data_IF_978245132823
#
_entry.id   IF_978245132823
#
_cell.length_a   1.000
_cell.length_b   1.000
_cell.length_c   1.000
_cell.angle_alpha   90.00
_cell.angle_beta   90.00
_cell.angle_gamma   90.00
#
_symmetry.space_group_name_H-M   'P 1'
#
loop_
_entity.id
_entity.type
_entity.pdbx_description
1 polymer ?
#
# COMPACT_ATOMS: atom_id res chain seq x y z
N UNK A 1 5.27 -12.03 26.49
CA UNK A 1 6.41 -11.40 25.70
C UNK A 1 5.31 -10.40 24.31
N UNK A 2 5.51 -9.47 23.74
CA UNK A 2 4.72 -8.98 22.46
C UNK A 2 5.38 -9.04 20.98
N UNK A 3 4.78 -9.01 20.41
CA UNK A 3 5.28 -9.27 18.99
C UNK A 3 4.91 -7.88 18.21
N UNK A 4 5.99 -7.84 17.74
CA UNK A 4 6.29 -6.96 16.45
C UNK A 4 6.10 -7.41 15.25
N UNK A 5 5.20 -7.04 14.42
CA UNK A 5 4.92 -7.10 12.88
C UNK A 5 5.20 -5.58 11.93
N UNK A 6 6.25 -5.87 11.04
CA UNK A 6 6.53 -4.65 10.13
C UNK A 6 5.89 -5.19 8.75
N UNK A 7 5.92 -3.77 7.78
CA UNK A 7 5.41 -4.22 6.18
C UNK A 7 6.62 -5.49 5.48
N UNK A 8 7.73 -5.10 5.94
CA UNK A 8 9.25 -5.43 5.17
C UNK A 8 10.39 -5.96 5.82
N UNK A 9 10.71 -6.87 5.65
CA UNK A 9 12.19 -7.66 6.03
C UNK A 9 13.25 -7.07 6.74
N UNK A 10 13.51 -5.95 6.21
CA UNK A 10 14.13 -4.75 5.82
C UNK A 10 14.24 -3.62 7.53
N UNK A 11 12.99 -3.30 7.34
CA UNK A 11 12.58 -2.66 9.15
C UNK A 11 12.09 -3.33 9.72
N UNK A 12 11.69 -5.07 9.99
CA UNK A 12 11.64 -5.58 10.82
C UNK A 12 13.12 -5.89 11.27
N UNK A 13 13.94 -5.99 10.53
CA UNK A 13 15.68 -5.93 10.95
C UNK A 13 16.04 -4.82 11.71
N UNK A 14 15.70 -3.82 11.33
CA UNK A 14 15.96 -2.21 12.20
C UNK A 14 15.26 -2.21 13.41
N UNK A 15 14.43 -2.76 13.34
CA UNK A 15 13.23 -2.46 14.39
C UNK A 15 14.18 -3.42 15.58
N UNK A 16 14.30 -4.98 15.07
CA UNK A 16 14.76 -6.08 15.89
C UNK A 16 16.31 -5.73 16.61
N UNK A 17 16.87 -5.05 16.15
CA UNK A 17 18.15 -4.65 16.31
C UNK A 17 18.33 -3.72 17.46
N UNK A 18 17.59 -2.59 17.37
CA UNK A 18 17.38 -1.39 18.37
C UNK A 18 16.61 -2.12 19.63
N UNK A 19 15.38 -3.10 19.51
CA UNK A 19 15.16 -3.94 20.53
C UNK A 19 15.61 -4.96 21.37
N UNK A 20 16.66 -5.54 20.58
CA UNK A 20 17.22 -6.30 21.00
C UNK A 20 16.86 -7.87 21.03
N UNK A 21 16.16 -8.33 19.37
CA UNK A 21 15.69 -9.52 19.14
C UNK A 21 16.50 -10.08 18.05
N UNK A 22 17.56 -10.72 18.31
CA UNK A 22 18.93 -10.99 17.53
C UNK A 22 18.90 -12.35 17.29
N UNK A 23 18.12 -13.31 18.04
CA UNK A 23 17.91 -14.43 17.54
C UNK A 23 17.45 -15.05 16.38
N UNK A 24 17.87 -15.57 15.14
CA UNK A 24 17.28 -16.01 14.05
C UNK A 24 16.56 -17.45 14.30
N UNK A 25 15.34 -16.90 14.14
CA UNK A 25 14.04 -18.28 13.74
C UNK A 25 13.49 -18.37 12.28
N UNK A 26 12.76 -19.15 12.06
CA UNK A 26 12.24 -19.74 10.64
C UNK A 26 11.14 -18.26 10.74
N UNK A 27 11.14 -17.32 9.55
CA UNK A 27 10.72 -16.27 9.31
C UNK A 27 10.34 -14.90 10.61
N UNK A 28 10.90 -15.24 11.68
CA UNK A 28 10.95 -14.12 12.84
C UNK A 28 12.61 -13.93 13.26
N UNK A 29 12.75 -12.92 14.07
CA UNK A 29 13.43 -12.62 14.83
C UNK A 29 13.27 -12.76 16.37
N UNK A 30 13.75 -13.33 17.23
CA UNK A 30 13.20 -13.32 18.78
C UNK A 30 14.14 -12.60 19.69
N UNK A 31 14.19 -11.78 20.19
CA UNK A 31 14.90 -11.49 22.07
C UNK A 31 14.19 -12.14 23.21
N UNK A 32 14.48 -11.50 24.05
CA UNK A 32 13.81 -11.77 25.52
C UNK A 32 12.52 -11.57 25.87
N UNK A 33 12.28 -10.41 25.76
CA UNK A 33 10.87 -10.33 25.93
C UNK A 33 9.99 -9.79 24.89
N UNK A 34 10.58 -9.69 23.09
CA UNK A 34 9.88 -9.84 21.92
C UNK A 34 9.96 -10.89 20.85
N UNK A 35 9.12 -11.03 20.19
CA UNK A 35 9.31 -11.34 18.64
C UNK A 35 9.21 -10.15 17.84
N UNK A 36 10.34 -10.18 16.85
CA UNK A 36 9.84 -9.28 15.60
C UNK A 36 9.66 -10.21 14.07
N UNK A 37 8.45 -10.32 13.63
CA UNK A 37 8.01 -10.96 12.16
C UNK A 37 7.85 -9.68 11.19
N UNK A 38 7.53 -10.16 9.85
CA UNK A 38 7.25 -9.15 8.81
C UNK A 38 6.13 -9.73 8.09
N UNK A 39 5.63 -8.65 7.48
CA UNK A 39 5.15 -9.39 6.39
C UNK A 39 6.05 -8.84 4.53
N UNK A 40 5.40 -9.41 3.59
CA UNK A 40 6.45 -9.09 2.32
C UNK A 40 5.15 -8.20 1.74
N UNK A 41 4.95 -6.93 1.82
CA UNK A 41 3.67 -5.87 1.56
C UNK A 41 2.77 -6.76 1.75
N UNK A 42 1.58 -6.86 0.84
CA UNK A 42 0.49 -7.38 0.61
C UNK A 42 0.66 -8.90 0.45
N UNK A 43 0.11 -10.20 2.23
CA UNK A 43 0.13 -11.31 2.28
C UNK A 43 -1.12 -11.64 1.94
N UNK A 44 -2.29 -10.71 1.71
CA UNK A 44 -3.39 -11.23 1.46
C UNK A 44 -4.07 -10.07 0.10
N UNK A 45 -5.57 -10.86 -0.20
CA UNK A 45 -6.06 -9.55 -1.43
C UNK A 45 -7.42 -10.08 -1.32
N UNK A 46 -8.11 -9.28 -2.17
CA UNK A 46 -9.47 -9.31 -2.16
C UNK A 46 -9.82 -10.81 -3.40
N UNK A 47 -11.03 -11.83 -2.93
CA UNK A 47 -10.20 -13.15 -3.76
C UNK A 47 -11.49 -12.55 -5.22
N UNK A 48 -11.06 -13.34 -6.62
CA UNK A 48 -11.13 -12.90 -7.53
C UNK A 48 -13.04 -13.07 -7.90
N UNK A 49 -13.78 -12.18 -8.52
CA UNK A 49 -14.99 -12.71 -8.76
C UNK A 49 -15.65 -14.48 -8.97
N UNK A 50 -14.78 -15.05 -9.37
CA UNK A 50 -15.18 -16.62 -9.16
C UNK A 50 -15.63 -17.10 -8.12
N UNK A 51 -15.01 -17.01 -6.95
CA UNK A 51 -14.72 -17.41 -5.73
C UNK A 51 -16.32 -16.41 -4.98
N UNK A 52 -17.21 -15.48 -5.79
CA UNK A 52 -18.08 -15.11 -5.76
C UNK A 52 -19.11 -16.02 -6.18
N UNK A 53 -18.94 -16.72 -7.54
CA UNK A 53 -20.28 -17.44 -8.13
C UNK A 53 -19.19 -17.50 -9.71
N UNK A 54 -19.44 -19.03 -9.65
CA UNK A 54 -18.71 -19.63 -10.84
C UNK A 54 -18.93 -19.03 -12.02
N UNK A 55 -20.37 -18.47 -12.59
CA UNK A 55 -20.87 -17.80 -13.73
C UNK A 55 -19.62 -16.59 -13.93
N UNK A 56 -18.85 -15.75 -13.14
CA UNK A 56 -17.71 -15.18 -13.15
C UNK A 56 -16.84 -15.83 -13.62
N UNK A 57 -16.12 -16.72 -13.99
CA UNK A 57 -15.42 -17.40 -14.54
C UNK A 57 -15.29 -17.09 -16.28
N UNK A 58 -16.43 -17.12 -16.84
CA UNK A 58 -16.72 -16.52 -17.85
C UNK A 58 -16.31 -15.43 -17.86
N UNK A 59 -16.25 -14.27 -18.56
CA UNK A 59 -16.19 -12.67 -18.79
C UNK A 59 -17.19 -12.36 -19.52
N UNK A 60 -18.49 -12.13 -18.65
CA UNK A 60 -19.75 -11.79 -20.18
C UNK A 60 -19.98 -10.09 -19.68
N UNK A 61 -20.53 -9.41 -20.67
CA UNK A 61 -21.02 -8.11 -20.10
C UNK A 61 -22.02 -7.84 -19.17
N UNK A 62 -22.79 -8.65 -19.62
CA UNK A 62 -24.25 -9.54 -19.39
C UNK A 62 -24.54 -9.38 -18.02
N UNK A 63 -23.20 -9.91 -17.10
CA UNK A 63 -23.05 -9.94 -15.38
C UNK A 63 -22.25 -9.42 -14.95
N UNK A 64 -22.24 -7.81 -15.38
CA UNK A 64 -21.71 -6.59 -15.30
C UNK A 64 -22.91 -5.50 -14.29
N UNK A 65 -22.78 -5.02 -13.15
CA UNK A 65 -21.65 -4.96 -12.59
C UNK A 65 -21.62 -5.70 -11.48
N UNK A 66 -20.15 -6.25 -10.87
CA UNK A 66 -19.67 -7.35 -10.06
C UNK A 66 -19.94 -6.80 -8.79
N UNK A 67 -20.79 -6.34 -7.72
CA UNK A 67 -20.57 -5.92 -6.84
C UNK A 67 -20.67 -7.11 -5.42
N UNK A 68 -19.71 -7.30 -4.78
CA UNK A 68 -19.89 -8.02 -3.64
C UNK A 68 -20.62 -7.90 -2.59
N UNK A 69 -21.37 -8.54 -2.12
CA UNK A 69 -22.32 -8.37 -0.22
C UNK A 69 -21.73 -8.34 0.71
N UNK A 70 -21.03 -9.14 0.70
CA UNK A 70 -19.32 -9.60 1.55
C UNK A 70 -18.31 -9.86 1.08
N UNK A 71 -17.22 -8.95 1.32
CA UNK A 71 -16.11 -8.81 0.95
C UNK A 71 -15.19 -10.23 1.72
N UNK A 72 -14.34 -10.85 0.67
CA UNK A 72 -13.55 -11.97 1.00
C UNK A 72 -12.40 -11.76 0.58
N UNK A 73 -11.68 -12.17 1.96
CA UNK A 73 -9.93 -11.52 1.37
C UNK A 73 -9.37 -13.62 1.84
N UNK A 74 -8.45 -13.79 0.90
CA UNK A 74 -7.97 -14.76 0.76
C UNK A 74 -6.30 -14.53 0.74
N UNK A 75 -5.23 -15.11 1.13
CA UNK A 75 -3.93 -15.42 1.35
C UNK A 75 -3.36 -15.52 -0.08
N UNK A 76 -2.46 -14.74 -0.31
CA UNK A 76 -1.90 -14.89 -1.88
C UNK A 76 -0.96 -16.30 -1.92
N UNK A 77 -0.87 -17.33 -2.46
CA UNK A 77 -0.13 -18.68 -2.67
C UNK A 77 0.87 -18.28 -2.95
N UNK A 78 1.15 -17.05 -3.31
CA UNK A 78 3.24 -17.37 -3.16
C UNK A 78 3.72 -16.64 -1.89
N UNK A 79 2.67 -16.33 -0.57
CA UNK A 79 3.18 -16.05 0.54
C UNK A 79 2.64 -16.62 1.86
N UNK A 80 1.65 -17.86 1.63
CA UNK A 80 1.53 -18.68 2.65
C UNK A 80 2.41 -19.30 3.76
N UNK A 81 3.24 -19.62 3.17
CA UNK A 81 4.46 -20.06 4.25
C UNK A 81 4.57 -18.80 5.07
N UNK A 82 4.69 -17.32 4.90
CA UNK A 82 5.00 -16.25 6.21
C UNK A 82 3.49 -16.24 6.63
N UNK A 83 2.53 -16.15 6.43
CA UNK A 83 1.59 -16.09 6.86
C UNK A 83 1.14 -16.82 7.76
N UNK A 84 1.26 -18.49 7.32
CA UNK A 84 0.93 -19.46 8.68
C UNK A 84 2.24 -18.96 9.84
N UNK A 85 3.59 -18.69 9.97
CA UNK A 85 4.20 -18.17 10.52
C UNK A 85 3.65 -17.45 11.34
N UNK A 86 3.34 -15.89 10.64
CA UNK A 86 2.67 -15.07 11.78
C UNK A 86 1.21 -15.28 12.24
N UNK A 87 0.36 -16.38 11.95
CA UNK A 87 -0.81 -16.80 12.10
C UNK A 87 -0.55 -17.86 13.66
N UNK A 88 0.40 -18.41 13.73
CA UNK A 88 1.27 -19.42 14.69
C UNK A 88 1.69 -18.29 15.69
N UNK A 89 2.12 -17.31 14.92
CA UNK A 89 3.13 -16.29 16.42
C UNK A 89 1.76 -15.53 17.06
N UNK A 90 0.77 -14.69 15.92
CA UNK A 90 0.03 -13.80 16.61
C UNK A 90 -1.07 -15.02 17.58
N UNK A 91 -0.89 -16.37 17.21
CA UNK A 91 -2.00 -16.97 18.70
C UNK A 91 -0.90 -17.62 19.64
N UNK A 92 0.31 -17.59 19.56
CA UNK A 92 0.82 -18.30 20.59
C UNK A 92 0.72 -17.75 21.98
N UNK A 93 0.59 -18.37 22.94
CA UNK A 93 0.34 -17.69 24.46
C UNK A 93 1.10 -17.34 25.10
N UNK A 94 2.46 -17.19 24.40
CA UNK A 94 3.88 -16.51 24.92
C UNK A 94 3.19 -15.08 24.88
N UNK A 95 2.72 -14.50 23.74
CA UNK A 95 2.61 -13.36 23.15
C UNK A 95 1.02 -12.27 23.89
N UNK A 96 1.24 -11.77 24.64
CA UNK A 96 0.53 -11.05 25.57
C UNK A 96 -0.31 -9.90 24.75
N UNK A 97 0.63 -8.73 23.22
CA UNK A 97 0.22 -8.33 22.85
C UNK A 97 0.64 -8.17 21.89
N UNK A 98 0.00 -7.44 20.22
CA UNK A 98 0.72 -7.38 19.65
C UNK A 98 0.92 -5.62 18.84
N UNK A 99 2.49 -5.31 18.43
CA UNK A 99 2.91 -4.08 17.63
C UNK A 99 2.50 -3.94 16.44
N UNK A 100 1.34 -3.42 15.98
CA UNK A 100 1.49 -3.13 14.41
C UNK A 100 2.58 -2.27 14.21
N UNK A 101 3.86 -2.55 13.55
CA UNK A 101 5.16 -1.50 12.84
C UNK A 101 5.03 -1.51 11.21
N UNK A 102 3.66 -1.74 10.60
CA UNK A 102 3.65 -1.52 9.40
C UNK A 102 3.94 -0.05 9.34
N UNK A 103 4.09 0.48 7.83
CA UNK A 103 4.53 1.91 7.16
C UNK A 103 3.34 2.79 7.92
N UNK A 104 4.01 3.79 8.38
CA UNK A 104 3.10 4.67 8.56
C UNK A 104 1.35 5.58 7.50
N UNK A 105 0.38 4.66 7.68
CA UNK A 105 -0.39 5.02 6.39
C UNK A 105 -1.13 4.07 6.18
N UNK A 106 -2.67 4.44 5.21
CA UNK A 106 -3.18 3.60 5.00
C UNK A 106 -2.71 1.90 4.51
N UNK A 107 -2.07 2.16 3.80
CA UNK A 107 -1.50 0.96 3.51
C UNK A 107 -0.99 0.12 4.41
N UNK A 108 -0.13 0.20 5.13
CA UNK A 108 0.32 -0.49 6.65
C UNK A 108 -1.00 -0.77 7.45
N UNK A 109 -1.82 0.33 7.45
CA UNK A 109 -2.89 -0.34 8.36
C UNK A 109 -3.65 -1.79 7.62
N UNK A 110 -3.97 -0.95 6.45
CA UNK A 110 -4.81 -2.39 5.62
C UNK A 110 -3.94 -3.62 5.16
N UNK A 111 -2.40 -3.81 5.35
CA UNK A 111 -1.11 -4.63 5.38
C UNK A 111 -1.39 -5.85 6.85
N UNK A 112 -1.27 -5.15 7.65
CA UNK A 112 -1.84 -5.34 9.02
C UNK A 112 -2.79 -6.08 9.36
N UNK A 113 -4.06 -4.86 9.04
CA UNK A 113 -5.43 -5.49 9.27
C UNK A 113 -5.92 -6.72 8.39
N UNK A 114 -5.73 -7.02 7.27
CA UNK A 114 -5.71 -8.25 6.80
C UNK A 114 -5.07 -9.34 7.51
N UNK A 115 -4.06 -9.33 7.50
CA UNK A 115 -3.31 -10.46 8.28
C UNK A 115 -3.83 -10.89 9.68
N UNK A 116 -4.17 -9.84 10.58
CA UNK A 116 -4.38 -9.59 11.81
C UNK A 116 -5.53 -10.01 11.80
N UNK A 117 -7.01 -9.94 11.11
CA UNK A 117 -8.25 -10.49 10.88
C UNK A 117 -8.14 -11.89 10.29
N UNK A 118 -7.31 -12.18 9.29
CA UNK A 118 -7.63 -13.94 8.90
C UNK A 118 -6.66 -14.64 9.51
N UNK A 119 -5.59 -14.17 10.93
CA UNK A 119 -5.16 -15.20 11.63
C UNK A 119 -6.22 -15.69 13.07
N UNK A 120 -7.22 -14.45 12.80
CA UNK A 120 -8.37 -14.90 13.89
C UNK A 120 -7.88 -14.60 15.82
N UNK A 121 -7.00 -14.05 15.63
CA UNK A 121 -6.11 -13.56 16.60
C UNK A 121 -7.28 -12.00 17.57
N UNK A 122 -7.17 -12.49 18.35
CA UNK A 122 -8.01 -11.59 19.77
C UNK A 122 -7.20 -10.94 20.64
N UNK A 123 -5.95 -10.80 19.99
CA UNK A 123 -4.73 -10.12 21.12
C UNK A 123 -4.93 -8.59 21.15
N UNK A 124 -4.73 -8.31 22.20
CA UNK A 124 -4.91 -6.54 22.25
C UNK A 124 -3.66 -5.89 21.03
N UNK A 125 -4.02 -4.83 20.51
CA UNK A 125 -2.88 -4.50 19.35
C UNK A 125 -2.41 -2.92 19.66
N UNK A 126 -1.02 -2.60 19.80
CA UNK A 126 -0.78 -1.00 19.79
C UNK A 126 -0.34 -0.77 18.80
N UNK A 127 0.28 0.57 18.52
CA UNK A 127 0.48 1.11 17.43
C UNK A 127 2.16 1.77 17.41
N UNK A 128 2.88 1.20 16.60
CA UNK A 128 4.43 1.94 16.26
C UNK A 128 4.26 2.93 15.34
N UNK A 129 4.04 4.20 15.28
CA UNK A 129 3.84 5.23 14.44
C UNK A 129 5.34 5.91 14.03
N UNK A 130 5.89 5.72 13.44
CA UNK A 130 7.62 6.32 13.17
C UNK A 130 7.59 7.02 11.85
N UNK A 131 7.91 8.04 10.66
CA UNK A 131 8.27 8.18 10.03
C UNK A 131 10.12 8.39 9.71
N UNK A 132 10.89 7.92 10.99
CA UNK A 132 12.16 7.16 10.43
C UNK A 132 12.82 5.95 10.97
N UNK A 133 13.76 5.13 10.50
CA UNK A 133 14.00 3.81 10.96
C UNK A 133 15.87 4.00 11.64
N UNK A 134 16.04 5.78 12.36
CA UNK A 134 17.12 6.04 12.73
C UNK A 134 16.77 5.36 14.36
N UNK A 135 17.83 4.76 15.06
CA UNK A 135 18.08 3.87 15.95
C UNK A 135 16.93 4.64 17.37
N UNK A 136 17.20 6.02 17.54
CA UNK A 136 16.75 6.94 18.03
C UNK A 136 14.90 7.12 17.72
N UNK A 137 14.43 7.24 16.85
CA UNK A 137 13.07 7.30 16.16
C UNK A 137 12.42 5.74 16.57
N UNK A 138 13.19 4.75 16.80
CA UNK A 138 12.51 3.38 16.72
C UNK A 138 12.43 3.50 18.36
N UNK A 139 13.51 3.32 18.85
CA UNK A 139 13.33 3.92 20.86
C UNK A 139 12.12 4.51 21.04
N UNK A 140 12.28 6.11 20.45
CA UNK A 140 10.86 6.29 20.77
C UNK A 140 9.73 6.96 21.03
N UNK A 141 9.87 5.57 19.69
CA UNK A 141 8.49 5.03 19.18
C UNK A 141 7.88 4.03 20.15
N UNK A 142 8.89 3.11 20.56
CA UNK A 142 8.87 1.61 21.17
C UNK A 142 8.05 2.39 22.29
N UNK A 143 8.75 3.82 22.96
CA UNK A 143 7.98 3.87 24.43
C UNK A 143 7.22 4.68 24.13
N UNK A 144 6.32 5.27 23.54
CA UNK A 144 5.10 6.01 22.73
C UNK A 144 4.12 5.08 22.15
N UNK A 145 4.41 3.71 22.40
CA UNK A 145 3.09 3.02 21.85
C UNK A 145 1.65 3.63 22.07
N UNK A 146 1.14 3.80 20.72
CA UNK A 146 0.20 4.25 20.77
C UNK A 146 -1.57 3.40 20.64
N UNK A 147 -2.77 3.49 21.03
CA UNK A 147 -3.25 2.52 21.23
C UNK A 147 -3.62 2.57 19.01
N UNK A 148 -4.38 1.26 18.78
CA UNK A 148 -4.64 0.87 17.31
C UNK A 148 -6.18 1.48 17.15
N UNK A 149 -6.83 1.61 18.45
CA UNK A 149 -8.30 2.70 18.13
C UNK A 149 -7.99 3.94 17.26
N UNK A 150 -7.21 4.62 17.97
CA UNK A 150 -6.54 6.26 17.26
C UNK A 150 -6.63 5.76 15.85
N UNK A 151 -6.03 4.70 15.22
CA UNK A 151 -5.96 4.38 13.79
C UNK A 151 -6.78 3.75 12.79
N UNK A 152 -8.32 3.39 13.71
CA UNK A 152 -9.54 2.41 13.24
C UNK A 152 -10.10 3.33 11.97
N UNK A 153 -9.96 4.49 12.24
CA UNK A 153 -10.65 5.22 10.89
C UNK A 153 -9.78 5.45 9.79
N UNK A 154 -8.66 5.20 10.00
CA UNK A 154 -7.76 5.22 8.82
C UNK A 154 -7.26 3.71 7.85
N UNK A 155 -7.48 2.72 8.83
CA UNK A 155 -8.16 1.96 8.49
C UNK A 155 -9.31 1.30 7.49
N UNK A 156 -10.16 1.85 8.07
CA UNK A 156 -11.25 1.60 7.73
C UNK A 156 -11.46 2.27 5.76
N UNK A 157 -10.47 3.63 6.09
CA UNK A 157 -10.54 4.19 4.51
C UNK A 157 -9.48 3.59 3.37
N UNK A 158 -8.73 2.52 4.33
CA UNK A 158 -7.84 2.09 3.81
C UNK A 158 -8.29 0.65 2.94
N UNK A 159 -9.31 -0.09 4.03
CA UNK A 159 -10.17 -0.60 3.35
C UNK A 159 -11.20 -0.43 2.44
N UNK A 160 -11.95 0.89 2.61
CA UNK A 160 -12.96 1.35 1.34
C UNK A 160 -11.89 1.46 -0.22
N UNK A 161 -10.68 2.25 0.62
CA UNK A 161 -9.92 2.48 -1.13
C UNK A 161 -9.85 1.16 -1.80
N UNK A 162 -9.20 -0.09 -1.15
CA UNK A 162 -9.28 -1.18 -1.64
C UNK A 162 -10.43 -1.66 -2.09
N UNK A 163 -11.73 -1.99 -1.93
CA UNK A 163 -12.70 -1.99 -2.09
C UNK A 163 -13.40 -1.36 -3.45
N UNK A 164 -12.73 -0.11 -3.24
CA UNK A 164 -13.33 0.53 -4.72
C UNK A 164 -11.94 0.81 -5.67
N UNK A 165 -10.77 0.34 -5.32
CA UNK A 165 -9.43 -0.42 -6.43
C UNK A 165 -10.13 -1.25 -7.19
N UNK A 166 -11.26 -2.39 -6.26
CA UNK A 166 -11.30 -3.69 -6.66
C UNK A 166 -12.19 -3.91 -7.60
N UNK A 167 -13.47 -2.51 -7.10
CA UNK A 167 -14.51 -2.62 -8.13
C UNK A 167 -14.33 -1.91 -9.24
N UNK A 168 -13.60 -0.91 -9.02
CA UNK A 168 -13.78 -0.14 -10.42
C UNK A 168 -12.42 -0.78 -11.95
N UNK A 169 -11.38 -1.47 -11.05
CA UNK A 169 -10.56 -2.25 -11.69
C UNK A 169 -11.03 -3.91 -12.75
N UNK A 170 -11.63 -4.14 -11.47
CA UNK A 170 -12.43 -5.60 -12.44
C UNK A 170 -13.53 -5.49 -12.72
N UNK A 171 -14.13 -4.35 -12.89
CA UNK A 171 -16.02 -4.25 -13.41
C UNK A 171 -15.20 -3.76 -15.24
N UNK A 172 -14.47 -2.50 -14.29
CA UNK A 172 -14.08 -1.95 -15.92
C UNK A 172 -13.17 -2.83 -16.85
N UNK A 173 -12.18 -3.49 -16.06
CA UNK A 173 -11.35 -4.15 -17.19
C UNK A 173 -12.36 -5.33 -17.91
N UNK A 174 -13.01 -5.93 -17.01
CA UNK A 174 -14.07 -6.83 -17.49
C UNK A 174 -14.68 -6.46 -19.16
N UNK A 175 -15.80 -4.97 -18.56
CA UNK A 175 -16.60 -4.53 -19.51
C UNK A 175 -15.42 -3.79 -20.82
N UNK A 176 -14.03 -3.46 -20.51
CA UNK A 176 -14.13 -3.23 -22.00
C UNK A 176 -13.06 -4.21 -22.27
N UNK A 177 -12.47 -5.06 -21.74
CA UNK A 177 -12.39 -6.35 -22.19
C UNK A 177 -13.77 -7.36 -23.75
N UNK A 178 -14.36 -7.06 -22.64
CA UNK A 178 -15.71 -7.91 -23.62
C UNK A 178 -15.87 -7.40 -24.76
N UNK A 179 -16.06 -5.57 -24.51
CA UNK A 179 -16.83 -4.96 -25.33
C UNK A 179 -15.85 -4.82 -26.78
N UNK A 180 -14.47 -4.83 -26.61
CA UNK A 180 -13.26 -4.47 -27.76
C UNK A 180 -12.50 -5.96 -28.10
N UNK A 181 -13.50 -6.69 -27.61
CA UNK A 181 -12.49 -8.73 -27.70
C UNK A 181 -11.55 -8.42 -27.52
N UNK A 182 -10.56 -7.07 -26.86
CA UNK A 182 -8.72 -7.41 -26.30
C UNK A 182 -8.62 -7.15 -25.10
N UNK A 183 -8.04 -7.82 -24.07
CA UNK A 183 -7.60 -7.98 -22.84
C UNK A 183 -7.63 -5.77 -22.80
N UNK A 184 -8.17 -5.17 -21.96
CA UNK A 184 -8.00 -4.04 -21.73
C UNK A 184 -8.16 -3.41 -20.21
N UNK A 185 -7.01 -3.94 -19.59
CA UNK A 185 -6.77 -3.59 -18.28
C UNK A 185 -7.07 -1.74 -17.84
N UNK A 186 -8.09 -1.49 -16.91
CA UNK A 186 -8.29 -0.08 -16.06
C UNK A 186 -8.67 -0.34 -14.94
N UNK A 187 -7.38 0.89 -14.30
CA UNK A 187 -7.37 1.04 -13.10
C UNK A 187 -7.07 2.24 -12.05
N UNK A 188 -7.44 2.94 -11.22
CA UNK A 188 -7.64 4.33 -10.76
C UNK A 188 -6.65 4.75 -10.90
N UNK A 189 -5.24 4.23 -10.97
CA UNK A 189 -3.91 4.81 -10.88
C UNK A 189 -3.39 4.87 -11.81
N UNK A 190 -3.43 3.20 -13.10
CA UNK A 190 -3.09 3.01 -14.24
C UNK A 190 -3.41 3.63 -15.41
N UNK A 191 -4.36 3.46 -15.53
CA UNK A 191 -5.34 4.50 -16.40
C UNK A 191 -5.26 5.97 -16.33
N UNK A 192 -5.21 6.86 -15.22
CA UNK A 192 -4.67 8.25 -15.02
C UNK A 192 -3.64 8.30 -15.95
N UNK A 193 -2.65 7.99 -15.24
CA UNK A 193 -0.70 7.86 -15.69
C UNK A 193 -0.66 7.59 -17.14
N UNK A 194 -1.67 6.30 -17.51
CA UNK A 194 -1.22 6.12 -19.43
C UNK A 194 -1.82 7.64 -20.13
N UNK A 195 -3.22 7.67 -19.43
CA UNK A 195 -3.37 9.46 -20.74
C UNK A 195 -2.69 10.36 -20.21
N UNK A 196 -2.00 10.56 -18.94
CA UNK A 196 -1.30 11.75 -19.18
C UNK A 196 -0.07 11.75 -19.88
N UNK A 197 0.66 10.82 -20.07
CA UNK A 197 1.67 10.00 -20.86
C UNK A 197 1.41 10.07 -22.48
N UNK A 198 0.05 9.64 -22.75
CA UNK A 198 -0.29 9.66 -23.85
C UNK A 198 -0.58 11.03 -24.62
N UNK A 199 -1.12 12.12 -23.67
CA UNK A 199 -1.35 13.35 -23.93
C UNK A 199 -0.12 14.44 -24.31
N UNK A 200 0.88 13.67 -22.88
CA UNK A 200 2.31 14.36 -23.28
C UNK A 200 2.91 13.76 -24.85
N UNK A 201 2.79 13.00 -25.37
CA UNK A 201 3.14 12.17 -26.11
C UNK A 201 2.72 12.96 -27.46
N UNK A 202 1.37 13.40 -27.41
CA UNK A 202 0.66 13.62 -28.65
C UNK A 202 1.01 15.29 -28.51
N UNK A 203 1.32 16.00 -27.46
CA UNK A 203 1.98 17.80 -27.20
C UNK A 203 3.63 17.40 -28.26
N UNK A 204 4.37 16.37 -27.76
CA UNK A 204 5.34 16.33 -28.24
C UNK A 204 5.34 16.02 -29.69
N UNK A 205 4.76 15.13 -30.43
CA UNK A 205 4.57 14.56 -31.58
C UNK A 205 3.48 15.80 -32.38
N UNK A 206 2.89 16.83 -31.62
CA UNK A 206 2.67 18.35 -32.44
C UNK A 206 3.01 19.35 -31.97
N UNK A 207 4.58 19.00 -31.74
CA UNK A 207 5.01 20.11 -31.48
C UNK A 207 5.69 21.52 -32.13
N UNK A 208 4.96 22.54 -32.23
CA UNK A 208 5.41 23.37 -33.27
C UNK A 208 6.42 24.80 -32.80
N UNK A 209 7.39 25.20 -33.55
CA UNK A 209 8.65 25.69 -32.85
C UNK A 209 8.19 27.26 -32.96
N UNK A 210 7.29 27.95 -31.60
CA UNK A 210 7.44 29.35 -31.68
C UNK A 210 8.44 30.00 -31.48
N UNK A 211 8.87 30.89 -31.88
CA UNK A 211 9.69 32.14 -31.54
C UNK A 211 9.61 32.37 -29.89
N UNK A 212 10.00 32.98 -29.31
CA UNK A 212 9.95 33.86 -27.74
C UNK A 212 11.28 34.49 -27.46
N UNK A 213 10.96 35.62 -26.15
CA UNK A 213 12.13 36.60 -25.95
C UNK A 213 11.81 36.44 -24.67
N UNK A 214 12.91 36.52 -24.01
CA UNK A 214 13.65 36.64 -22.30
C UNK A 214 13.92 37.78 -22.07
N UNK A 215 13.50 38.18 -21.24
CA UNK A 215 13.89 40.26 -20.70
C UNK A 215 14.60 39.51 -19.57
N UNK A 216 15.72 39.81 -19.32
CA UNK A 216 16.78 39.63 -18.27
C UNK A 216 17.07 41.41 -18.00
N UNK A 217 17.20 41.71 -16.62
CA UNK A 217 17.50 42.43 -15.95
C UNK A 217 18.63 42.20 -15.00
N UNK A 218 19.88 43.23 -14.91
CA UNK A 218 20.63 43.20 -13.82
C UNK A 218 20.37 44.11 -12.67
N UNK A 219 20.27 44.09 -11.97
CA UNK A 219 19.56 44.75 -10.69
C UNK A 219 20.84 44.87 -9.50
N UNK A 220 21.69 45.41 -10.19
CA UNK A 220 23.47 45.38 -8.97
C UNK A 220 23.89 44.46 -8.62
N UNK A 221 23.85 43.23 -9.19
CA UNK A 221 24.26 41.49 -9.29
C UNK A 221 22.85 40.81 -8.98
N UNK A 222 21.31 41.27 -8.93
CA UNK A 222 20.18 40.36 -8.84
C UNK A 222 19.94 40.37 -9.82
N UNK A 223 20.02 39.43 -10.58
CA UNK A 223 18.82 38.54 -12.01
C UNK A 223 17.86 38.69 -11.99
N UNK A 224 16.88 40.05 -12.52
CA UNK A 224 15.26 39.55 -12.66
C UNK A 224 15.08 39.51 -14.03
N UNK A 225 14.45 38.26 -14.12
CA UNK A 225 14.00 37.62 -15.56
C UNK A 225 12.32 37.65 -15.67
N UNK A 226 12.08 38.35 -17.15
CA UNK A 226 10.61 37.62 -17.26
C UNK A 226 10.49 36.84 -18.84
N UNK A 227 9.93 35.69 -18.39
CA UNK A 227 10.40 35.01 -19.52
C UNK A 227 9.21 34.56 -20.41
N UNK A 228 9.52 33.99 -21.71
CA UNK A 228 8.58 33.96 -22.94
C UNK A 228 7.77 35.12 -22.91
N UNK A 229 7.67 36.00 -23.73
CA UNK A 229 7.69 36.92 -24.37
C UNK A 229 7.16 36.64 -25.67
N UNK A 230 6.11 36.87 -25.94
CA UNK A 230 6.22 36.11 -27.31
C UNK A 230 5.75 37.09 -28.61
N UNK A 231 5.01 38.84 -28.19
CA UNK A 231 5.42 39.67 -28.55
C UNK A 231 6.84 40.56 -28.13
N UNK A 232 7.46 40.91 -29.34
CA UNK A 232 8.63 41.84 -29.11
C UNK A 232 8.16 43.24 -28.15
N UNK A 233 6.91 43.74 -28.56
CA UNK A 233 6.51 45.10 -28.54
C UNK A 233 5.98 45.15 -26.73
N UNK A 234 5.69 43.71 -26.27
CA UNK A 234 5.09 43.97 -24.88
C UNK A 234 6.08 43.97 -24.11
#
# INVERSE_FOLDING_TARGET
MYLVIAEKPSVSRAIAEVIGAQEREDGYLRGTDCMVSWCFGHLAEYVSPDAYDEKFNQWRYEDLPIIPKDWKVTVSEDKKDQFYILKRLLNSPEIEYVVNACDAGREGELIFKHVYDLSGSKKPVKRLWISSLEDSAILDGMQHLRSAEEYRHLAEAAVCRSQADWLVGMNATRAYTTKYFKKLTVGRVQTPTLAMLVERAGQISNFQKEKYFNVELDCDGIPAVKPKIFDPDE
#
